data_IF_551260918354
#
_entry.id   IF_551260918354
#
_cell.length_a   1.000
_cell.length_b   1.000
_cell.length_c   1.000
_cell.angle_alpha   90.00
_cell.angle_beta   90.00
_cell.angle_gamma   90.00
#
_symmetry.space_group_name_H-M   'P 1'
#
loop_
_entity.id
_entity.type
_entity.pdbx_description
1 polymer ?
#
# COMPACT_ATOMS: atom_id res chain seq x y z
N UNK A 1 -14.46 23.66 19.57
CA UNK A 1 -14.06 23.67 17.92
C UNK A 1 -14.36 22.78 17.66
N UNK A 2 -15.85 22.03 17.11
CA UNK A 2 -16.81 21.02 16.51
C UNK A 2 -15.65 20.68 15.60
N UNK A 3 -14.81 19.07 15.82
CA UNK A 3 -14.29 18.42 14.54
C UNK A 3 -15.28 17.95 13.85
N UNK A 4 -15.31 19.16 12.70
CA UNK A 4 -16.04 18.25 11.31
C UNK A 4 -15.73 16.66 10.77
N UNK A 5 -16.86 15.80 10.73
CA UNK A 5 -16.97 14.67 10.84
C UNK A 5 -17.13 14.47 9.15
N UNK A 6 -15.73 13.60 8.85
CA UNK A 6 -15.37 13.23 7.86
C UNK A 6 -16.28 13.24 6.43
N UNK A 7 -17.55 12.66 6.92
CA UNK A 7 -18.80 12.45 6.62
C UNK A 7 -19.28 14.01 5.38
N UNK A 8 -19.12 14.82 6.48
CA UNK A 8 -19.34 16.18 6.28
C UNK A 8 -18.55 16.74 5.32
N UNK A 9 -17.53 16.30 4.89
CA UNK A 9 -16.26 17.17 4.46
C UNK A 9 -16.64 16.36 2.74
N UNK A 10 -16.91 14.62 3.13
CA UNK A 10 -17.67 13.82 1.66
C UNK A 10 -18.37 14.26 1.12
N UNK A 11 -19.75 14.89 1.97
CA UNK A 11 -20.59 15.33 1.78
C UNK A 11 -20.72 16.94 0.69
N UNK A 12 -19.57 17.75 1.30
CA UNK A 12 -19.37 19.01 0.86
C UNK A 12 -18.53 19.31 -0.29
N UNK A 13 -17.60 18.36 -0.63
CA UNK A 13 -16.70 17.70 -2.07
C UNK A 13 -17.65 17.64 -3.03
N UNK A 14 -19.15 16.64 -2.65
CA UNK A 14 -19.82 15.95 -3.50
C UNK A 14 -20.84 16.86 -4.06
N UNK A 15 -20.76 18.28 -3.40
CA UNK A 15 -21.56 19.33 -3.81
C UNK A 15 -21.41 19.89 -4.48
N UNK A 16 -19.73 20.43 -4.62
CA UNK A 16 -19.43 20.93 -5.77
C UNK A 16 -19.77 20.80 -7.01
N UNK A 17 -20.71 21.38 -7.74
CA UNK A 17 -21.03 20.81 -8.96
C UNK A 17 -19.85 21.82 -10.18
N UNK A 18 -19.34 21.19 -10.28
CA UNK A 18 -18.68 21.38 -11.74
C UNK A 18 -18.13 19.72 -12.32
N UNK A 19 -18.71 19.67 -13.30
CA UNK A 19 -18.40 18.56 -14.26
C UNK A 19 -17.14 18.21 -14.57
N UNK A 20 -16.72 16.95 -13.66
CA UNK A 20 -15.92 16.38 -13.40
C UNK A 20 -15.41 15.53 -12.90
N UNK A 21 -14.73 14.14 -13.26
CA UNK A 21 -14.26 12.93 -12.21
C UNK A 21 -13.77 13.42 -10.84
N UNK A 22 -14.20 13.12 -10.14
CA UNK A 22 -13.44 13.43 -8.98
C UNK A 22 -12.07 12.66 -8.54
N UNK A 23 -11.14 13.76 -8.74
CA UNK A 23 -9.86 12.69 -8.66
C UNK A 23 -9.74 12.12 -7.42
N UNK A 24 -9.59 11.21 -7.08
CA UNK A 24 -9.36 9.90 -6.13
C UNK A 24 -8.39 11.00 -4.96
N UNK A 25 -7.87 11.08 -6.06
CA UNK A 25 -5.74 11.69 -5.06
C UNK A 25 -6.17 13.13 -4.71
N UNK A 26 -7.56 14.24 -5.20
CA UNK A 26 -7.41 15.45 -4.30
C UNK A 26 -8.44 15.28 -3.53
N UNK A 27 -9.42 14.32 -3.53
CA UNK A 27 -9.79 13.67 -2.36
C UNK A 27 -9.07 13.22 -1.08
N UNK A 28 -8.58 12.77 -1.00
CA UNK A 28 -7.59 11.92 -0.06
C UNK A 28 -6.52 13.12 0.00
N UNK A 29 -5.84 13.64 -0.39
CA UNK A 29 -5.35 15.09 -0.50
C UNK A 29 -6.15 15.90 0.98
N UNK A 30 -7.32 16.13 0.25
CA UNK A 30 -8.09 17.00 1.26
C UNK A 30 -8.41 15.95 2.40
N UNK A 31 -8.70 14.94 2.67
CA UNK A 31 -8.85 14.40 3.71
C UNK A 31 -7.03 14.28 4.38
N UNK A 32 -6.26 13.76 4.02
CA UNK A 32 -4.97 13.69 5.24
C UNK A 32 -4.66 15.76 5.50
N UNK A 33 -5.19 16.68 4.77
CA UNK A 33 -5.01 18.05 5.50
C UNK A 33 -5.96 18.52 6.77
N UNK A 34 -7.06 17.81 6.24
CA UNK A 34 -8.20 17.92 6.89
C UNK A 34 -8.48 17.06 8.02
N UNK A 35 -7.99 15.87 8.28
CA UNK A 35 -7.84 15.38 9.79
C UNK A 35 -6.59 14.51 9.80
N UNK A 36 -5.60 15.22 10.75
CA UNK A 36 -4.25 14.86 11.40
C UNK A 36 -4.22 13.44 12.09
N UNK A 37 -5.42 13.22 12.81
CA UNK A 37 -5.17 11.32 12.88
C UNK A 37 -5.15 10.46 11.65
N UNK A 38 -6.12 10.97 10.90
CA UNK A 38 -6.46 10.05 9.64
C UNK A 38 -5.22 10.23 8.85
N UNK A 39 -4.33 11.01 8.74
CA UNK A 39 -2.84 11.40 7.91
C UNK A 39 -1.90 10.53 8.74
N UNK A 40 -1.90 10.50 10.30
CA UNK A 40 -0.82 9.52 10.84
C UNK A 40 -1.42 7.96 10.86
N UNK A 41 -2.58 7.34 10.62
CA UNK A 41 -2.79 5.97 10.45
C UNK A 41 -2.89 5.93 9.41
N UNK A 42 -2.93 6.71 8.10
CA UNK A 42 -2.86 6.70 6.75
C UNK A 42 -0.86 6.39 6.07
N UNK A 43 -0.42 7.18 6.84
CA UNK A 43 1.22 7.19 6.69
C UNK A 43 1.97 6.02 7.24
N UNK A 44 1.61 5.57 8.84
CA UNK A 44 1.97 4.27 9.12
C UNK A 44 1.14 2.88 8.69
N UNK A 45 0.08 2.76 8.32
CA UNK A 45 -0.49 2.08 7.19
C UNK A 45 0.13 2.13 5.75
N UNK A 46 0.89 2.93 5.34
CA UNK A 46 1.05 3.11 4.10
C UNK A 46 2.60 1.68 3.51
N UNK A 47 3.14 1.43 3.93
CA UNK A 47 3.92 -0.26 4.32
C UNK A 47 2.79 -1.37 3.97
N UNK A 48 1.74 -1.56 4.50
CA UNK A 48 0.86 -2.82 4.56
C UNK A 48 -0.35 -1.95 2.98
N UNK A 49 0.12 -1.30 2.79
CA UNK A 49 -0.88 -0.91 1.26
C UNK A 49 -0.03 -0.81 0.28
N UNK A 50 1.59 -1.11 0.57
CA UNK A 50 2.31 -1.54 -0.51
C UNK A 50 2.04 -2.80 -1.06
N UNK A 51 1.86 -3.84 -0.05
CA UNK A 51 2.39 -5.26 0.10
C UNK A 51 0.57 -5.31 -0.53
N UNK A 52 -0.71 -4.87 0.14
CA UNK A 52 -2.10 -5.05 -0.48
C UNK A 52 -2.25 -5.17 -2.01
N UNK A 53 -1.65 -4.11 -2.35
CA UNK A 53 -2.04 -3.78 -3.84
C UNK A 53 -0.98 -4.47 -4.47
N UNK A 54 0.51 -5.16 -4.06
CA UNK A 54 1.35 -6.03 -4.91
C UNK A 54 0.52 -7.54 -4.93
N UNK A 55 -0.15 -7.88 -3.96
CA UNK A 55 -0.69 -9.59 -3.62
C UNK A 55 -2.41 -8.90 -4.62
N UNK A 56 -2.75 -7.95 -4.63
CA UNK A 56 -4.48 -8.06 -5.58
C UNK A 56 -3.76 -7.71 -7.06
N UNK A 57 -2.77 -7.35 -7.24
CA UNK A 57 -2.15 -7.40 -8.60
C UNK A 57 -2.21 -8.31 -9.06
N UNK A 58 -0.95 -9.06 -8.30
CA UNK A 58 -0.27 -10.85 -8.35
C UNK A 58 -1.71 -11.66 -8.82
N UNK A 59 -2.59 -11.45 -7.52
CA UNK A 59 -3.78 -12.38 -7.90
C UNK A 59 -4.52 -12.00 -9.51
N UNK A 60 -4.52 -10.91 -10.10
CA UNK A 60 -5.36 -10.56 -10.99
C UNK A 60 -4.76 -11.01 -12.16
N UNK A 61 -3.27 -10.39 -12.15
CA UNK A 61 -2.52 -10.75 -13.22
C UNK A 61 -2.46 -12.58 -13.47
N UNK A 62 -2.55 -13.22 -12.56
CA UNK A 62 -2.81 -15.08 -12.65
C UNK A 62 -3.97 -15.32 -12.73
N UNK A 63 -4.97 -14.65 -12.70
CA UNK A 63 -6.11 -15.25 -12.35
C UNK A 63 -6.94 -15.76 -11.24
N UNK A 64 -6.10 -15.55 -10.13
CA UNK A 64 -6.18 -16.37 -8.69
C UNK A 64 -7.64 -16.09 -7.99
N UNK A 65 -8.21 -16.47 -7.34
CA UNK A 65 -9.35 -16.25 -6.07
C UNK A 65 -8.17 -15.83 -4.85
N UNK A 66 -8.56 -15.75 -3.96
CA UNK A 66 -8.05 -15.36 -2.44
C UNK A 66 -7.42 -16.88 -1.75
N UNK A 67 -8.46 -17.65 -2.19
CA UNK A 67 -8.28 -18.80 -1.83
C UNK A 67 -7.29 -19.81 -2.67
N UNK A 68 -6.63 -19.62 -3.69
CA UNK A 68 -6.29 -19.98 -4.59
C UNK A 68 -4.68 -19.54 -4.21
N UNK A 69 -4.49 -18.38 -4.27
CA UNK A 69 -3.65 -17.33 -3.49
C UNK A 69 -3.37 -17.82 -2.10
N UNK A 70 -4.16 -18.57 -1.10
CA UNK A 70 -4.14 -18.73 -0.01
C UNK A 70 -3.27 -20.07 0.12
N UNK A 71 -3.68 -21.17 -0.70
CA UNK A 71 -3.30 -22.31 -1.08
C UNK A 71 -1.61 -22.32 -1.47
N UNK A 72 -1.20 -21.12 -2.88
CA UNK A 72 0.21 -20.92 -2.97
C UNK A 72 1.22 -20.30 -1.63
N UNK A 73 0.57 -19.47 -0.58
CA UNK A 73 1.23 -18.98 0.17
C UNK A 73 1.19 -19.84 1.61
N UNK A 74 0.56 -20.87 1.33
CA UNK A 74 0.54 -21.99 2.31
C UNK A 74 -0.59 -21.53 3.71
N UNK A 75 -1.14 -20.81 3.71
CA UNK A 75 -2.11 -19.91 4.57
C UNK A 75 -3.34 -20.37 4.53
N UNK A 76 -4.16 -19.82 5.61
CA UNK A 76 -5.56 -19.79 5.34
C UNK A 76 -6.17 -18.25 4.39
N UNK A 77 -7.66 -18.66 3.81
CA UNK A 77 -7.71 -17.71 3.38
C UNK A 77 -8.16 -16.10 3.66
N UNK A 78 -8.98 -16.12 5.60
CA UNK A 78 -9.48 -15.05 6.02
C UNK A 78 -7.62 -14.54 6.02
N UNK A 79 -6.23 -14.94 6.14
CA UNK A 79 -4.66 -14.51 6.56
C UNK A 79 -4.74 -13.34 5.05
N UNK A 80 -5.36 -14.32 4.09
CA UNK A 80 -4.59 -13.28 2.89
C UNK A 80 -6.17 -12.23 2.40
N UNK A 81 -6.95 -12.10 2.84
CA UNK A 81 -7.99 -11.26 2.97
C UNK A 81 -7.39 -9.95 4.31
N UNK A 82 -7.21 -10.51 5.17
CA UNK A 82 -6.26 -9.86 6.09
C UNK A 82 -4.70 -8.76 5.54
N UNK A 83 -3.88 -9.21 4.59
CA UNK A 83 -3.01 -8.84 3.63
C UNK A 83 -3.45 -7.80 2.71
N UNK A 84 -4.63 -8.40 1.92
CA UNK A 84 -4.92 -7.74 0.83
C UNK A 84 -5.68 -6.05 1.29
N UNK A 85 -6.58 -6.34 2.58
CA UNK A 85 -7.26 -5.25 3.29
C UNK A 85 -5.84 -3.74 3.68
N UNK A 86 -4.45 -4.10 3.62
CA UNK A 86 -3.63 -3.38 4.03
C UNK A 86 -3.78 -2.50 5.87
N UNK A 87 -4.53 -3.23 6.70
CA UNK A 87 -4.92 -2.81 7.45
C UNK A 87 -4.13 -2.95 8.68
N UNK A 88 -3.03 -4.25 8.06
CA UNK A 88 -1.78 -4.54 9.51
C UNK A 88 -0.76 -4.27 8.30
N UNK A 89 0.39 -4.19 8.97
CA UNK A 89 1.71 -4.38 8.61
C UNK A 89 2.25 -5.91 8.74
N UNK A 90 2.61 -6.15 7.47
CA UNK A 90 3.10 -8.05 7.35
C UNK A 90 4.21 -7.73 7.94
N UNK A 91 4.69 -9.06 8.67
CA UNK A 91 6.16 -9.08 9.48
C UNK A 91 7.26 -9.48 8.25
N UNK A 92 8.65 -9.24 8.62
CA UNK A 92 9.63 -9.59 8.01
C UNK A 92 9.47 -10.99 7.24
N UNK A 93 8.76 -12.22 7.78
CA UNK A 93 8.84 -13.09 7.86
C UNK A 93 7.62 -13.60 6.83
N UNK A 94 6.57 -13.06 6.93
CA UNK A 94 5.68 -12.53 6.17
C UNK A 94 5.55 -12.47 4.60
N UNK A 95 6.68 -11.32 4.59
CA UNK A 95 7.12 -10.68 3.00
C UNK A 95 8.21 -11.78 2.36
N UNK A 96 8.41 -12.50 3.58
CA UNK A 96 9.61 -13.39 2.85
C UNK A 96 8.79 -14.24 2.18
N UNK A 97 8.31 -15.18 2.80
CA UNK A 97 6.94 -16.00 2.28
C UNK A 97 6.15 -16.09 1.48
N UNK A 98 5.77 -14.37 1.23
CA UNK A 98 5.14 -13.88 0.03
C UNK A 98 6.06 -14.04 -1.33
N UNK A 99 7.48 -13.65 -1.05
CA UNK A 99 8.11 -13.36 -2.02
C UNK A 99 8.74 -15.03 -2.48
N UNK A 100 8.86 -15.73 -2.02
CA UNK A 100 9.26 -17.16 -1.79
C UNK A 100 8.11 -18.19 -2.59
N UNK A 101 7.05 -17.86 -2.71
CA UNK A 101 5.17 -18.52 -3.34
C UNK A 101 5.40 -17.54 -4.68
N UNK A 102 5.03 -16.23 -4.27
CA UNK A 102 5.09 -15.40 -5.42
C UNK A 102 5.99 -14.84 -6.80
N UNK A 103 7.26 -14.95 -6.38
CA UNK A 103 8.46 -13.62 -6.78
C UNK A 103 8.47 -12.54 -6.86
N UNK A 104 7.08 -11.85 -6.26
CA UNK A 104 7.44 -10.38 -5.80
C UNK A 104 8.70 -9.91 -4.87
N UNK A 105 9.32 -9.47 -5.01
CA UNK A 105 10.48 -8.65 -4.53
C UNK A 105 9.95 -7.88 -3.26
N UNK A 106 10.27 -7.17 -2.39
CA UNK A 106 10.30 -6.40 -1.40
C UNK A 106 11.55 -6.14 -1.19
N UNK A 107 11.46 -4.79 -1.10
CA UNK A 107 12.99 -4.04 -0.37
C UNK A 107 12.16 -3.39 0.64
N UNK A 108 12.89 -3.34 1.80
CA UNK A 108 12.78 -2.61 3.01
C UNK A 108 13.65 -1.74 3.71
N UNK A 109 13.18 -0.24 3.72
CA UNK A 109 14.58 0.63 3.81
C UNK A 109 14.38 1.72 5.26
N UNK A 110 15.13 1.57 6.43
CA UNK A 110 14.88 2.47 7.37
C UNK A 110 16.05 3.55 7.42
N UNK A 111 15.00 4.97 7.81
CA UNK A 111 16.75 5.82 7.73
C UNK A 111 16.22 6.73 8.87
N UNK A 112 16.80 7.69 9.49
CA UNK A 112 16.82 8.84 10.30
C UNK A 112 15.88 9.86 9.99
N UNK A 113 14.82 10.20 9.96
CA UNK A 113 14.10 11.71 9.11
C UNK A 113 14.93 12.31 8.89
N UNK A 114 14.81 12.89 7.30
CA UNK A 114 15.93 13.89 6.98
C UNK A 114 17.11 12.94 6.36
N UNK A 115 17.49 12.27 6.20
CA UNK A 115 18.56 11.45 5.66
C UNK A 115 18.22 10.62 4.61
N UNK A 116 18.53 11.49 3.13
CA UNK A 116 17.81 10.81 2.00
C UNK A 116 18.24 9.47 1.21
N UNK A 117 19.64 9.25 2.02
CA UNK A 117 20.71 8.43 1.25
C UNK A 117 19.66 7.03 0.91
N UNK A 118 18.95 6.80 -0.12
CA UNK A 118 18.23 5.57 -0.96
C UNK A 118 19.58 5.00 -0.76
N UNK A 119 19.39 3.53 -0.53
CA UNK A 119 20.32 2.61 -0.56
C UNK A 119 20.21 1.56 -1.73
N UNK A 120 18.42 1.86 -2.11
CA UNK A 120 17.94 0.97 -3.26
C UNK A 120 18.35 1.27 -4.56
N UNK A 121 18.68 0.40 -5.33
CA UNK A 121 18.45 0.15 -6.67
C UNK A 121 17.03 1.38 -7.27
N UNK A 122 17.56 2.35 -8.39
CA UNK A 122 17.12 3.21 -8.78
C UNK A 122 15.10 2.39 -9.28
N UNK A 123 14.26 3.24 -8.45
CA UNK A 123 12.76 2.61 -8.72
C UNK A 123 12.34 2.35 -10.01
N UNK A 124 12.01 1.18 -10.37
CA UNK A 124 11.05 1.07 -12.23
C UNK A 124 10.00 1.88 -11.88
N UNK A 125 9.05 2.37 -12.93
CA UNK A 125 7.72 2.91 -13.28
C UNK A 125 6.65 1.73 -12.46
N UNK A 126 7.25 0.72 -12.49
CA UNK A 126 6.36 -0.41 -11.93
C UNK A 126 6.37 -1.10 -10.83
N UNK A 127 7.25 -0.17 -10.20
CA UNK A 127 7.21 -0.53 -8.60
C UNK A 127 5.93 0.53 -7.68
N UNK A 128 5.59 -0.36 -6.74
CA UNK A 128 4.68 0.42 -5.61
C UNK A 128 5.95 0.36 -4.96
N UNK A 129 5.48 2.10 -4.16
CA UNK A 129 6.43 2.03 -3.15
C UNK A 129 5.58 3.15 -2.15
N UNK A 130 5.57 2.55 -0.68
CA UNK A 130 5.07 3.97 -0.07
C UNK A 130 6.57 3.93 0.91
N UNK A 131 6.07 5.13 1.48
CA UNK A 131 7.15 6.18 2.63
C UNK A 131 5.93 6.21 3.70
N UNK A 132 6.99 6.02 5.03
CA UNK A 132 6.38 6.32 6.30
C UNK A 132 7.38 6.82 7.30
N UNK A 133 7.61 8.01 7.98
CA UNK A 133 7.61 8.30 9.25
C UNK A 133 7.75 8.20 10.45
N UNK A 134 7.56 6.65 11.32
CA UNK A 134 6.82 6.92 12.43
C UNK A 134 8.26 7.26 13.21
N UNK A 135 7.57 8.02 14.12
CA UNK A 135 8.56 8.46 15.27
C UNK A 135 10.07 8.58 15.09
N UNK A 136 9.99 9.85 13.53
CA UNK A 136 11.09 10.71 13.44
C UNK A 136 12.32 9.84 12.49
N UNK A 137 11.72 8.60 12.28
CA UNK A 137 12.53 7.63 11.07
C UNK A 137 11.76 7.73 9.46
N UNK A 138 12.41 7.57 8.84
CA UNK A 138 11.68 6.93 7.75
C UNK A 138 11.96 5.69 7.25
N UNK A 139 10.51 5.35 7.11
CA UNK A 139 10.83 3.88 6.65
C UNK A 139 9.84 3.84 5.43
N UNK A 140 10.46 3.08 4.18
CA UNK A 140 10.58 2.72 2.72
C UNK A 140 10.22 1.53 2.34
N UNK A 141 8.71 1.61 2.10
CA UNK A 141 8.87 -0.41 1.65
C UNK A 141 8.22 -0.28 -0.40
N UNK A 142 9.16 -1.19 -0.55
CA UNK A 142 9.13 -1.11 -2.29
C UNK A 142 8.60 -2.47 -2.37
N UNK A 143 7.32 -2.86 -3.82
CA UNK A 143 7.62 -4.34 -4.22
C UNK A 143 7.64 -3.71 -5.45
N UNK A 144 8.10 -4.92 -6.10
CA UNK A 144 8.39 -5.33 -7.74
C UNK A 144 7.74 -6.69 -8.05
N UNK A 145 7.02 -6.23 -8.85
CA UNK A 145 6.56 -7.88 -9.43
C UNK A 145 7.35 -8.35 -10.09
N UNK A 146 7.28 -9.83 -10.21
CA UNK A 146 8.01 -11.04 -10.92
C UNK A 146 8.11 -10.41 -12.60
N UNK A 147 9.12 -10.38 -13.10
CA UNK A 147 9.19 -10.10 -14.63
C UNK A 147 8.96 -11.69 -15.14
N UNK A 148 7.33 -11.39 -16.36
CA UNK A 148 7.39 -12.12 -17.18
C UNK A 148 8.46 -12.39 -17.59
N UNK A 149 8.94 -13.88 -17.66
CA UNK A 149 9.88 -14.24 -19.20
C UNK A 149 8.63 -14.86 -19.88
N UNK A 150 9.02 -14.17 -20.93
CA UNK A 150 8.15 -14.46 -21.89
C UNK A 150 8.98 -15.82 -22.46
N UNK A 151 8.74 -16.98 -22.17
CA UNK A 151 9.20 -18.03 -22.74
C UNK A 151 8.83 -18.23 -23.84
N UNK A 152 9.74 -17.67 -25.06
CA UNK A 152 9.32 -17.71 -26.54
C UNK A 152 9.16 -19.37 -26.87
#
# INVERSE_FOLDING_TARGET
>A
LKSDNPQVIIDRMATSKTSGVVNSEEVLLGLLEADPEFAADWTRLAPARVVSFALIHYRHEHGLTQRDLAKQLGVSQPRVADLESGEKSPTIETLAAISAATGIEFAVSTSRAGDSSSLLAKPRASDHRAQADPAGASLTVISRMPEHRLTA
#
